data_IF_371766321478
#
_entry.id   IF_371766321478
#
_cell.length_a   1.000
_cell.length_b   1.000
_cell.length_c   1.000
_cell.angle_alpha   90.00
_cell.angle_beta   90.00
_cell.angle_gamma   90.00
#
_symmetry.space_group_name_H-M   'P 1'
#
loop_
_entity.id
_entity.type
_entity.pdbx_description
1 polymer ?
#
# COMPACT_ATOMS: atom_id res chain seq x y z
N UNK A 1 12.43 -1.73 0.48
CA UNK A 1 12.38 -2.93 -0.11
C UNK A 1 11.30 -3.56 -0.97
N UNK A 2 11.71 -4.02 -2.50
CA UNK A 2 11.01 -4.40 -3.80
C UNK A 2 10.64 -5.42 -3.54
N UNK A 3 9.24 -5.83 -3.01
CA UNK A 3 8.26 -7.45 -2.92
C UNK A 3 8.37 -7.82 -4.48
N UNK A 4 8.52 -7.53 -5.64
CA UNK A 4 8.58 -7.70 -6.85
C UNK A 4 6.89 -8.47 -7.37
N UNK A 5 5.76 -7.49 -6.31
CA UNK A 5 4.57 -7.76 -7.13
C UNK A 5 4.18 -7.10 -7.62
N UNK A 6 3.06 -7.19 -8.74
CA UNK A 6 2.56 -5.60 -9.70
C UNK A 6 1.54 -5.77 -8.72
N UNK A 7 1.35 -4.25 -10.00
CA UNK A 7 0.10 -3.72 -8.74
C UNK A 7 -1.17 -4.38 -9.18
N UNK A 8 -1.35 -4.96 -10.38
CA UNK A 8 -2.80 -5.97 -10.53
C UNK A 8 -3.32 -6.92 -9.45
N UNK A 9 -1.61 -7.85 -8.59
CA UNK A 9 -1.41 -8.88 -8.56
C UNK A 9 -1.86 -8.26 -6.65
N UNK A 10 -1.03 -7.23 -6.66
CA UNK A 10 -1.46 -6.90 -4.95
C UNK A 10 -2.92 -5.91 -4.96
N UNK A 11 -3.42 -5.46 -5.53
CA UNK A 11 -4.87 -4.92 -5.75
C UNK A 11 -6.32 -6.11 -5.38
N UNK A 12 -5.56 -7.50 -6.34
CA UNK A 12 -6.24 -8.08 -5.96
C UNK A 12 -6.28 -8.93 -4.86
N UNK A 13 -5.26 -8.98 -4.49
CA UNK A 13 -4.95 -9.71 -3.09
C UNK A 13 -5.73 -8.80 -1.77
N UNK A 14 -5.43 -7.16 -1.75
CA UNK A 14 -6.47 -6.71 -0.89
C UNK A 14 -7.81 -5.99 -0.89
N UNK A 15 -8.06 -6.85 -2.24
CA UNK A 15 -9.40 -6.20 -2.39
C UNK A 15 -9.62 -4.57 -3.21
N UNK A 16 -8.50 -4.08 -3.53
CA UNK A 16 -8.59 -2.35 -4.06
C UNK A 16 -8.96 -2.76 -5.79
N UNK A 17 -9.08 -1.60 -6.13
CA UNK A 17 -8.67 -2.01 -7.75
C UNK A 17 -7.71 -1.31 -7.87
N UNK A 18 -7.31 -1.98 -9.37
CA UNK A 18 -5.97 -1.72 -9.36
C UNK A 18 -5.33 -0.07 -9.92
N UNK A 19 -6.52 0.36 -10.18
CA UNK A 19 -6.34 2.32 -10.71
C UNK A 19 -5.96 2.97 -9.51
N UNK A 20 -6.28 2.55 -8.03
CA UNK A 20 -6.31 2.79 -6.72
C UNK A 20 -4.61 2.67 -6.36
N UNK A 21 -4.25 1.93 -6.88
CA UNK A 21 -2.96 1.47 -6.62
C UNK A 21 -2.07 2.24 -7.36
N UNK A 22 -2.05 2.65 -8.68
CA UNK A 22 -1.62 3.31 -9.65
C UNK A 22 -1.52 4.73 -8.85
N UNK A 23 -2.58 4.84 -9.06
CA UNK A 23 -2.77 6.43 -8.39
C UNK A 23 -2.13 6.80 -7.01
N UNK A 24 -1.99 6.44 -6.10
CA UNK A 24 -1.30 6.30 -5.76
C UNK A 24 0.55 6.24 -5.26
N UNK A 25 0.69 5.68 -6.32
CA UNK A 25 2.13 5.22 -6.45
C UNK A 25 2.17 6.94 -7.59
N UNK A 26 1.59 7.41 -7.98
CA UNK A 26 1.52 8.45 -8.88
C UNK A 26 1.46 9.83 -8.19
N UNK A 27 1.10 9.72 -7.26
CA UNK A 27 1.05 10.99 -6.06
C UNK A 27 -0.21 12.13 -6.37
N UNK A 28 -1.00 11.36 -7.16
CA UNK A 28 -2.65 10.99 -7.75
C UNK A 28 -4.10 11.19 -6.93
N UNK A 29 -3.90 10.48 -5.59
CA UNK A 29 -4.61 10.13 -4.78
C UNK A 29 -3.87 10.22 -2.88
N UNK A 30 -4.89 10.41 -2.23
CA UNK A 30 -4.29 10.43 -1.08
C UNK A 30 -5.21 9.67 -0.47
N UNK A 31 -4.78 8.14 0.29
CA UNK A 31 -5.27 6.78 0.77
C UNK A 31 -5.79 7.55 2.28
N UNK A 32 -6.36 6.41 2.57
CA UNK A 32 -7.04 6.70 3.57
C UNK A 32 -6.37 5.77 4.83
N UNK A 33 -6.17 5.90 5.77
CA UNK A 33 -5.49 4.92 6.65
C UNK A 33 -5.72 3.74 6.54
N UNK A 34 -6.88 3.23 6.29
CA UNK A 34 -7.53 1.58 6.32
C UNK A 34 -7.29 1.39 4.66
N UNK A 35 -7.09 2.27 3.84
CA UNK A 35 -6.29 1.55 2.74
C UNK A 35 -5.01 1.54 2.97
N UNK A 36 -4.20 2.42 3.46
CA UNK A 36 -2.75 2.17 4.04
C UNK A 36 -2.15 0.88 4.52
N UNK A 37 -3.54 0.47 5.61
CA UNK A 37 -3.27 -0.68 6.28
C UNK A 37 -3.71 -1.90 5.09
N UNK A 38 -4.68 -1.99 4.68
CA UNK A 38 -4.53 -3.04 3.46
C UNK A 38 -3.85 -3.31 2.52
N UNK A 39 -3.22 -2.38 2.55
CA UNK A 39 -1.61 -2.47 0.98
C UNK A 39 -0.75 -3.16 2.38
N UNK A 40 -0.31 -2.46 3.36
CA UNK A 40 0.91 -2.92 4.15
C UNK A 40 0.71 -4.65 4.85
N UNK A 41 -0.45 -4.99 4.33
CA UNK A 41 -1.48 -6.63 4.75
C UNK A 41 -0.66 -7.24 3.69
N UNK A 42 -1.17 -6.85 2.37
CA UNK A 42 -0.84 -7.72 1.05
C UNK A 42 0.67 -7.11 0.85
N UNK A 43 1.10 -6.45 1.13
CA UNK A 43 3.00 -6.55 1.11
C UNK A 43 3.31 -7.14 2.20
N UNK A 44 2.33 -7.66 3.35
CA UNK A 44 3.63 -8.26 4.70
C UNK A 44 4.10 -7.22 5.44
N UNK A 45 3.86 -6.32 5.52
CA UNK A 45 4.54 -5.08 6.22
C UNK A 45 3.84 -4.61 7.21
N UNK A 46 4.43 -4.54 8.44
CA UNK A 46 3.78 -4.13 9.78
C UNK A 46 4.20 -2.54 9.42
N UNK A 47 2.96 -1.84 9.28
CA UNK A 47 3.03 -0.57 8.67
C UNK A 47 3.12 0.83 10.28
N UNK A 48 2.11 0.30 10.94
CA UNK A 48 2.23 0.79 12.56
C UNK A 48 3.77 1.15 12.86
N UNK A 49 4.96 -0.39 13.09
CA UNK A 49 6.40 0.48 13.03
C UNK A 49 6.87 1.10 12.27
N UNK A 50 6.43 0.52 10.58
CA UNK A 50 7.40 1.57 9.68
C UNK A 50 6.95 2.73 10.35
N UNK A 51 5.70 3.35 10.69
CA UNK A 51 5.24 4.88 10.43
C UNK A 51 5.72 5.28 11.64
N UNK A 52 6.43 4.66 13.09
CA UNK A 52 7.69 4.93 14.10
C UNK A 52 8.53 5.19 13.77
N UNK A 53 9.00 4.51 12.70
CA UNK A 53 10.49 4.91 12.50
C UNK A 53 11.14 6.11 11.63
N UNK A 54 9.62 6.44 11.07
CA UNK A 54 9.89 7.49 9.45
C UNK A 54 9.38 9.33 10.60
N UNK A 55 9.43 9.37 12.18
CA UNK A 55 8.91 10.73 12.91
C UNK A 55 9.86 10.54 13.42
N UNK A 56 11.34 9.91 13.39
CA UNK A 56 12.91 10.59 14.19
C UNK A 56 13.48 10.96 13.35
#
# INVERSE_FOLDING_TARGET
MRKGISANKLAAQVGLARTTITHLESDDACPTYWVLLKIADGLGVDFPALVAESFE
#
